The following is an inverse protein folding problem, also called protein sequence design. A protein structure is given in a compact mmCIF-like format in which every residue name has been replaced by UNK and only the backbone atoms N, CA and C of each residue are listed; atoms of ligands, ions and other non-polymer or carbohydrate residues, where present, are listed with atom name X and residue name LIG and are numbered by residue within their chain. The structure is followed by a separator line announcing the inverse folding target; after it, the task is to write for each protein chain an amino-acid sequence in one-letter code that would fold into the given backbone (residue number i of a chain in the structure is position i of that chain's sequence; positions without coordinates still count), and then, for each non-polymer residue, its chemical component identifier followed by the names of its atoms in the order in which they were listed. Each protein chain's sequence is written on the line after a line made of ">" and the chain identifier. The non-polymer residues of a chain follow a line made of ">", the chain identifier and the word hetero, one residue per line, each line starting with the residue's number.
data_IF_899479548443
#
_entry.id   IF_899479548443
#
_cell.length_a   1.000
_cell.length_b   1.000
_cell.length_c   1.000
_cell.angle_alpha   90.00
_cell.angle_beta   90.00
_cell.angle_gamma   90.00
#
_symmetry.space_group_name_H-M   'P 1'
#
loop_
_entity.id
_entity.type
_entity.pdbx_description
1 polymer ?
#
# COMPACT_ATOMS: atom_id res chain seq x y z
N UNK A 1 19.15 4.79 -10.77
CA UNK A 1 18.30 3.00 -10.96
C UNK A 1 18.01 3.10 -12.59
N UNK A 2 17.85 1.97 -13.64
CA UNK A 2 17.52 1.52 -14.71
C UNK A 2 16.00 1.36 -14.24
N UNK A 3 14.66 1.34 -15.19
CA UNK A 3 13.76 0.83 -15.66
C UNK A 3 12.93 -0.51 -14.97
N UNK A 4 14.49 -1.49 -15.91
CA UNK A 4 14.10 -2.68 -15.27
C UNK A 4 14.30 -3.18 -13.95
N UNK A 5 15.19 -2.82 -13.09
CA UNK A 5 15.28 -2.66 -12.04
C UNK A 5 14.28 -1.86 -11.13
N UNK A 6 14.08 -0.89 -10.94
CA UNK A 6 12.49 -0.34 -10.86
C UNK A 6 11.50 -1.19 -11.00
N UNK A 7 11.01 -1.68 -12.24
CA UNK A 7 9.93 -3.01 -12.52
C UNK A 7 10.03 -4.01 -11.74
N UNK A 8 11.41 -4.77 -11.40
CA UNK A 8 11.80 -5.99 -10.54
C UNK A 8 11.25 -5.38 -9.36
N UNK A 9 12.06 -4.54 -8.71
CA UNK A 9 11.89 -3.85 -7.04
C UNK A 9 10.09 -3.80 -6.93
N UNK A 10 9.33 -3.67 -7.60
CA UNK A 10 8.28 -3.24 -7.70
C UNK A 10 7.34 -4.53 -7.94
N UNK A 11 7.76 -5.75 -8.61
CA UNK A 11 7.10 -6.93 -8.54
C UNK A 11 7.53 -7.82 -7.69
N UNK A 12 8.72 -7.48 -6.72
CA UNK A 12 9.06 -8.54 -5.43
C UNK A 12 8.34 -7.75 -4.18
N UNK A 13 8.20 -6.06 -4.62
CA UNK A 13 7.65 -5.57 -3.59
C UNK A 13 5.50 -5.91 -3.33
N UNK A 14 5.07 -6.21 -4.94
CA UNK A 14 3.82 -6.80 -4.57
C UNK A 14 3.54 -7.78 -4.34
N UNK A 15 4.56 -9.07 -4.30
CA UNK A 15 4.69 -10.19 -3.94
C UNK A 15 4.68 -10.40 -2.57
N UNK A 16 5.68 -9.40 -1.93
CA UNK A 16 6.01 -9.75 -0.18
C UNK A 16 4.42 -9.08 0.18
N UNK A 17 3.98 -7.83 -0.36
CA UNK A 17 2.59 -7.66 0.40
C UNK A 17 2.01 -8.61 0.42
N UNK A 18 1.39 -9.91 -0.60
CA UNK A 18 0.42 -10.72 -0.68
C UNK A 18 1.12 -11.49 0.94
N UNK A 19 2.44 -11.91 0.93
CA UNK A 19 2.93 -12.88 2.12
C UNK A 19 2.74 -12.25 3.62
N UNK A 20 2.96 -10.63 3.64
CA UNK A 20 2.62 -9.85 4.94
C UNK A 20 1.64 -9.91 5.36
N UNK A 21 0.28 -9.33 4.31
CA UNK A 21 -1.09 -9.56 4.77
C UNK A 21 -1.25 -11.60 5.21
N UNK A 22 -1.22 -12.60 4.53
CA UNK A 22 -1.14 -13.23 4.87
C UNK A 22 -0.83 -13.95 6.54
N UNK A 23 0.68 -13.74 6.74
CA UNK A 23 1.11 -13.27 8.13
C UNK A 23 0.43 -12.66 8.77
N UNK A 24 -0.39 -11.66 8.55
CA UNK A 24 -1.04 -10.51 9.38
C UNK A 24 -2.02 -11.26 9.74
N UNK A 25 -2.62 -11.88 9.04
CA UNK A 25 -3.81 -12.51 9.37
C UNK A 25 -3.76 -13.70 10.39
N UNK A 26 -3.17 -14.35 9.90
CA UNK A 26 -2.38 -15.36 10.88
C UNK A 26 -1.79 -14.85 12.72
N UNK A 27 -1.36 -13.64 12.48
CA UNK A 27 -1.27 -12.91 13.67
C UNK A 27 -2.51 -12.45 14.43
N UNK A 28 -3.59 -12.19 13.48
CA UNK A 28 -4.56 -11.70 13.96
C UNK A 28 -5.68 -13.04 14.75
N UNK A 29 -5.07 -14.22 13.84
CA UNK A 29 -6.02 -15.35 14.28
C UNK A 29 -5.23 -15.87 15.80
N UNK A 30 -4.36 -15.64 16.05
CA UNK A 30 -3.21 -15.48 17.36
C UNK A 30 -4.02 -14.63 18.57
N UNK A 31 -4.03 -13.44 17.91
CA UNK A 31 -4.19 -12.33 19.28
C UNK A 31 -5.45 -11.98 19.17
N UNK A 32 -6.32 -12.72 18.65
CA UNK A 32 -7.94 -12.47 18.67
C UNK A 32 -8.26 -11.01 18.25
N UNK A 33 -7.33 -10.46 17.44
CA UNK A 33 -7.35 -8.67 17.39
C UNK A 33 -6.75 -8.24 16.25
N UNK A 34 -7.72 -7.29 15.55
CA UNK A 34 -7.24 -6.78 14.19
C UNK A 34 -6.44 -5.61 14.62
N UNK A 35 -6.81 -5.19 15.41
CA UNK A 35 -5.75 -3.65 16.26
C UNK A 35 -4.21 -4.50 16.78
N UNK A 36 -4.50 -5.72 17.41
CA UNK A 36 -2.87 -5.72 18.00
C UNK A 36 -1.93 -6.18 16.32
N UNK A 37 -2.52 -7.02 15.61
CA UNK A 37 -1.82 -7.33 14.58
C UNK A 37 -1.45 -6.00 13.26
N UNK A 38 -2.20 -4.66 13.81
CA UNK A 38 -1.82 -3.64 13.19
C UNK A 38 -0.78 -3.05 13.85
N UNK A 39 -0.95 -3.24 14.94
CA UNK A 39 0.13 -2.14 16.11
C UNK A 39 1.29 -3.42 15.75
N UNK A 40 1.33 -4.52 15.63
CA UNK A 40 2.53 -5.07 15.44
C UNK A 40 3.61 -4.76 14.51
N UNK A 41 1.92 -4.90 12.84
CA UNK A 41 3.09 -4.24 11.18
C UNK A 41 4.01 -3.15 11.80
N UNK A 42 3.37 -1.93 12.09
CA UNK A 42 3.30 -0.81 12.29
C UNK A 42 4.64 -0.57 13.40
N UNK A 43 4.85 -1.57 14.49
CA UNK A 43 5.68 -1.63 15.79
C UNK A 43 7.11 -1.40 15.17
N UNK A 44 7.19 -2.96 14.28
CA UNK A 44 8.44 -3.50 13.32
C UNK A 44 8.54 -2.75 12.58
N UNK A 45 8.11 -1.99 11.61
CA UNK A 45 8.70 -1.15 10.74
C UNK A 45 9.13 -0.06 11.63
N UNK A 46 8.51 0.43 12.50
CA UNK A 46 8.79 1.65 13.14
C UNK A 46 10.13 1.20 13.59
N UNK A 47 10.70 0.49 14.66
CA UNK A 47 11.82 -0.10 14.62
C UNK A 47 12.78 0.10 13.62
N UNK A 48 12.43 -0.95 12.78
CA UNK A 48 13.56 -1.03 11.50
C UNK A 48 13.48 0.05 11.02
N UNK A 49 12.53 0.58 11.01
CA UNK A 49 13.25 2.15 9.98
C UNK A 49 14.06 3.30 11.08
N UNK A 50 13.55 3.37 12.07
CA UNK A 50 14.27 4.03 13.06
C UNK A 50 15.57 4.08 13.59
N UNK A 51 16.16 2.78 13.26
CA UNK A 51 17.62 1.96 13.65
C UNK A 51 18.21 1.99 12.18
N UNK A 52 17.62 2.27 10.89
CA UNK A 52 18.00 2.22 9.55
C UNK A 52 18.59 4.00 9.14
N UNK A 53 17.01 5.04 9.72
CA UNK A 53 17.39 6.18 9.74
C UNK A 53 18.10 6.83 10.42
N UNK A 54 18.60 6.40 11.67
CA UNK A 54 19.72 6.80 12.55
C UNK A 54 21.27 6.70 12.41
N UNK A 55 21.39 5.17 11.92
CA UNK A 55 22.07 4.73 11.15
C UNK A 55 22.89 5.14 9.64
N UNK A 56 21.85 6.02 9.32
CA UNK A 56 22.71 6.27 7.50
C UNK A 56 21.97 7.76 7.72
N UNK A 57 21.29 8.76 8.04
CA UNK A 57 21.05 10.18 8.09
C UNK A 57 21.88 10.75 9.50
N UNK A 58 21.70 10.37 10.65
CA UNK A 58 21.96 10.58 11.87
C UNK A 58 20.75 11.51 12.44
N UNK A 59 20.72 11.30 14.01
CA UNK A 59 19.45 12.29 14.99
C UNK A 59 18.96 13.70 14.02
N UNK A 60 20.36 14.36 13.10
CA UNK A 60 20.06 15.51 12.47
C UNK A 60 18.91 16.17 11.79
N UNK A 61 18.57 14.77 10.88
CA UNK A 61 17.91 14.27 10.14
C UNK A 61 16.32 14.39 10.55
N UNK A 62 15.94 14.11 12.09
CA UNK A 62 15.11 14.41 12.77
C UNK A 62 14.65 15.49 13.15
N UNK A 63 15.83 16.04 13.40
CA UNK A 63 15.65 17.76 14.12
C UNK A 63 15.09 18.80 12.81
N UNK A 64 15.17 18.28 11.60
CA UNK A 64 14.70 19.07 10.71
C UNK A 64 13.25 18.69 10.67
N UNK A 65 12.60 17.98 11.30
CA UNK A 65 11.48 17.75 11.29
C UNK A 65 10.27 18.80 12.58
N UNK A 66 11.21 19.39 13.34
CA UNK A 66 10.73 20.33 14.15
C UNK A 66 10.39 21.87 13.47
N UNK A 67 10.69 22.18 12.36
CA UNK A 67 10.19 23.08 11.61
C UNK A 67 9.21 22.95 10.62
N UNK A 68 9.05 21.86 9.85
CA UNK A 68 7.97 21.23 9.09
C UNK A 68 6.58 21.03 9.03
N UNK A 69 5.78 21.33 8.41
CA UNK A 69 4.04 21.13 8.39
C UNK A 69 3.97 19.49 8.65
N UNK A 70 3.26 19.72 10.22
CA UNK A 70 3.04 18.41 11.30
C UNK A 70 1.86 17.57 10.00
N UNK A 71 1.55 17.85 9.28
CA UNK A 71 0.16 17.27 8.95
C UNK A 71 0.98 16.27 7.18
N UNK A 72 2.18 17.15 7.11
CA UNK A 72 2.65 16.38 5.89
C UNK A 72 3.50 14.79 6.38
N UNK A 73 3.43 15.14 7.58
CA UNK A 73 4.08 13.33 8.43
C UNK A 73 2.91 12.82 8.86
N UNK A 74 1.84 13.30 9.32
CA UNK A 74 1.14 12.67 9.99
C UNK A 74 -0.07 11.98 9.01
N UNK A 75 -0.17 12.59 8.19
CA UNK A 75 -0.94 12.27 7.33
C UNK A 75 -0.80 11.02 6.69
N UNK A 76 0.37 10.63 5.84
CA UNK A 76 1.01 9.62 5.25
C UNK A 76 1.03 8.33 5.88
N UNK A 77 0.94 8.86 7.32
CA UNK A 77 1.15 7.63 8.48
C UNK A 77 -0.45 7.10 8.32
N UNK A 78 -1.12 7.90 8.62
CA UNK A 78 -2.33 7.08 8.82
C UNK A 78 -3.07 6.86 7.70
N UNK A 79 -2.99 7.46 6.62
CA UNK A 79 -3.13 6.38 5.25
C UNK A 79 -2.67 5.34 5.02
N UNK A 80 -1.34 5.00 5.63
CA UNK A 80 -0.64 3.78 4.89
C UNK A 80 -1.40 2.68 6.18
N UNK A 81 -1.61 2.89 7.55
CA UNK A 81 -2.52 2.38 8.61
C UNK A 81 -3.74 1.76 8.36
N UNK A 82 -5.08 2.84 7.55
CA UNK A 82 -5.91 2.45 6.96
C UNK A 82 -6.06 1.57 5.64
N UNK A 83 -4.70 1.38 5.24
CA UNK A 83 -4.50 0.73 3.79
C UNK A 83 -4.13 -0.52 4.42
N UNK A 84 -3.28 -0.55 5.49
CA UNK A 84 -3.37 -2.13 5.81
C UNK A 84 -4.06 -2.82 6.85
N UNK A 85 -5.10 -1.71 7.38
CA UNK A 85 -6.27 -2.17 7.87
C UNK A 85 -7.45 -2.48 7.10
N UNK A 86 -7.81 -1.81 5.78
CA UNK A 86 -8.63 -2.41 4.41
C UNK A 86 -8.26 -3.46 4.11
N UNK A 87 -6.74 -3.61 3.81
CA UNK A 87 -6.43 -4.94 2.75
C UNK A 87 -6.55 -6.11 4.02
N UNK A 88 -6.28 -6.21 5.67
CA UNK A 88 -6.54 -7.16 6.34
C UNK A 88 -7.76 -7.76 6.36
N UNK A 89 -8.78 -6.53 6.18
CA UNK A 89 -9.97 -7.29 6.46
C UNK A 89 -10.73 -7.77 5.28
N UNK A 90 -10.34 -7.38 3.80
CA UNK A 90 -10.31 -7.75 2.91
C UNK A 90 -10.30 -9.20 2.20
N UNK A 91 -8.73 -9.60 3.06
CA UNK A 91 -8.56 -10.64 2.96
C UNK A 91 -9.36 -11.68 3.43
N UNK A 92 -9.63 -11.24 5.31
CA UNK A 92 -10.33 -11.97 5.80
C UNK A 92 -12.09 -12.19 5.49
N UNK A 93 -12.75 -11.05 4.78
CA UNK A 93 -13.74 -11.06 4.36
C UNK A 93 -14.11 -11.85 2.60
N UNK A 94 -13.41 -11.65 1.78
CA UNK A 94 -13.18 -12.10 0.17
C UNK A 94 -11.97 -12.44 -0.21
N UNK A 95 -11.08 -12.68 0.50
CA UNK A 95 -9.86 -13.41 -0.15
C UNK A 95 -8.76 -12.40 -1.15
N UNK A 96 -7.68 -13.01 -1.06
CA UNK A 96 -6.21 -12.34 -1.58
C UNK A 96 -6.64 -12.33 -2.92
N UNK A 97 -6.67 -12.41 -3.85
CA UNK A 97 -7.22 -11.56 -5.42
C UNK A 97 -8.36 -10.99 -5.51
N UNK A 98 -9.49 -11.02 -4.85
CA UNK A 98 -10.53 -9.75 -4.97
C UNK A 98 -10.08 -8.79 -4.20
N UNK A 99 -9.21 -8.97 -2.82
CA UNK A 99 -8.71 -7.72 -2.07
C UNK A 99 -7.85 -6.77 -3.11
N UNK A 100 -6.79 -7.43 -3.69
CA UNK A 100 -5.63 -6.96 -4.08
C UNK A 100 -6.49 -6.68 -5.12
N UNK A 101 -6.82 -7.24 -6.19
CA UNK A 101 -7.77 -6.32 -7.32
C UNK A 101 -8.11 -4.96 -7.73
N UNK A 102 -9.10 -5.31 -6.33
CA UNK A 102 -9.55 -4.14 -5.79
C UNK A 102 -8.97 -2.80 -5.41
N UNK A 103 -8.16 -3.20 -4.70
CA UNK A 103 -7.13 -2.36 -4.19
C UNK A 103 -6.37 -0.97 -5.14
N UNK A 104 -5.74 -2.44 -6.36
CA UNK A 104 -5.06 -2.37 -7.22
C UNK A 104 -5.91 -1.20 -8.41
N UNK A 105 -7.02 -1.48 -8.84
CA UNK A 105 -8.04 -0.85 -9.71
C UNK A 105 -8.47 0.42 -8.91
N UNK A 106 -8.31 0.63 -7.64
CA UNK A 106 -8.80 1.81 -7.01
C UNK A 106 -7.24 2.96 -6.69
N UNK A 107 -6.30 2.30 -6.85
CA UNK A 107 -4.88 3.26 -6.50
C UNK A 107 -4.77 3.65 -8.10
N UNK A 108 -4.96 2.92 -9.27
CA UNK A 108 -4.51 3.43 -10.22
C UNK A 108 -6.02 4.70 -11.10
N UNK A 109 -7.12 4.23 -10.86
CA UNK A 109 -8.18 5.28 -10.41
C UNK A 109 -7.23 6.85 -10.18
N UNK A 110 -6.96 6.45 -8.73
CA UNK A 110 -7.05 7.67 -7.85
C UNK A 110 -5.30 8.38 -8.43
N UNK A 111 -4.30 7.50 -8.90
CA UNK A 111 -3.34 7.73 -9.51
C UNK A 111 -3.34 8.47 -10.35
N UNK A 112 -4.01 8.08 -11.61
CA UNK A 112 -4.26 8.79 -12.81
C UNK A 112 -5.51 10.28 -12.46
N UNK A 113 -6.53 10.08 -12.05
CA UNK A 113 -7.17 11.30 -11.31
C UNK A 113 -5.60 12.35 -11.04
N UNK A 114 -5.02 11.65 -10.13
CA UNK A 114 -3.91 12.85 -9.04
C UNK A 114 -3.14 13.74 -10.49
N UNK A 115 -2.97 12.62 -11.68
CA UNK A 115 -1.98 13.32 -12.72
C UNK A 115 -2.42 14.30 -13.50
N UNK A 116 -4.18 13.84 -13.85
CA UNK A 116 -5.32 14.92 -14.38
C UNK A 116 -4.94 16.21 -13.56
N UNK A 117 -5.44 16.34 -12.44
CA UNK A 117 -5.65 17.43 -11.25
C UNK A 117 -3.64 18.20 -11.34
N UNK A 118 -3.36 17.54 -11.12
CA UNK A 118 -1.56 18.28 -12.11
C UNK A 118 -1.19 18.74 -13.47
N UNK A 119 -2.14 18.29 -14.54
CA UNK A 119 -2.19 18.83 -15.70
C UNK A 119 -1.51 18.11 -16.56
N UNK A 120 -1.34 16.69 -16.28
CA UNK A 120 -0.61 15.70 -17.19
C UNK A 120 -1.19 15.22 -17.90
N UNK A 121 -1.45 15.07 -19.21
CA UNK A 121 -2.16 15.04 -20.35
C UNK A 121 -1.89 12.82 -20.00
N UNK A 122 -3.51 12.61 -19.82
CA UNK A 122 -3.38 11.50 -20.05
C UNK A 122 -3.34 10.48 -21.25
N UNK A 123 -2.83 9.61 -22.11
CA UNK A 123 -2.94 8.60 -23.16
C UNK A 123 -4.15 8.12 -23.11
N UNK A 124 -4.27 7.83 -24.12
CA UNK A 124 -5.76 6.85 -24.50
C UNK A 124 -5.44 5.83 -24.05
N UNK A 125 -4.42 5.36 -24.25
CA UNK A 125 -3.42 3.63 -23.88
C UNK A 125 -3.81 3.99 -22.40
N UNK A 126 -3.38 4.81 -21.58
CA UNK A 126 -3.85 4.77 -20.13
C UNK A 126 -5.30 4.36 -19.44
N UNK A 127 -6.18 5.11 -20.10
CA UNK A 127 -7.47 4.79 -19.90
C UNK A 127 -7.97 3.51 -20.53
N UNK A 128 -7.59 3.16 -21.69
CA UNK A 128 -7.91 1.67 -21.82
C UNK A 128 -7.46 0.51 -20.92
N UNK A 129 -6.19 0.47 -20.31
CA UNK A 129 -5.18 0.35 -19.83
C UNK A 129 -6.27 -0.38 -18.36
N UNK A 130 -6.72 1.19 -17.72
CA UNK A 130 -7.90 1.61 -16.68
C UNK A 130 -9.08 0.65 -17.25
N UNK A 131 -9.30 0.64 -18.31
CA UNK A 131 -10.67 0.16 -18.46
C UNK A 131 -11.19 -1.32 -18.33
N UNK A 132 -9.45 -2.23 -18.72
CA UNK A 132 -9.68 -3.37 -18.72
C UNK A 132 -9.24 -3.80 -17.45
N UNK A 133 -8.35 -3.12 -16.86
CA UNK A 133 -8.15 -3.56 -15.23
C UNK A 133 -9.37 -3.23 -14.22
N UNK A 134 -10.71 -2.58 -14.65
CA UNK A 134 -11.35 -2.66 -13.98
C UNK A 134 -12.22 -3.63 -14.70
N UNK A 135 -12.69 -4.20 -15.81
CA UNK A 135 -13.16 -5.10 -16.10
C UNK A 135 -12.17 -6.49 -15.67
N UNK A 136 -11.38 -6.72 -15.66
CA UNK A 136 -10.71 -8.01 -14.96
C UNK A 136 -11.04 -8.16 -12.97
N UNK A 137 -11.38 -7.12 -12.59
CA UNK A 137 -11.78 -6.99 -11.48
C UNK A 137 -12.96 -7.33 -11.42
N UNK A 138 -14.21 -6.97 -12.02
CA UNK A 138 -15.48 -7.39 -12.51
C UNK A 138 -15.75 -8.62 -12.68
N UNK A 139 -14.93 -9.25 -13.35
CA UNK A 139 -14.96 -10.75 -13.59
C UNK A 139 -14.43 -11.92 -12.40
N UNK A 140 -13.21 -11.17 -12.05
CA UNK A 140 -12.96 -11.91 -10.61
C UNK A 140 -14.01 -11.79 -9.66
N UNK A 141 -15.01 -10.44 -9.30
CA UNK A 141 -15.91 -10.59 -8.72
C UNK A 141 -17.03 -11.65 -9.05
N UNK A 142 -17.13 -11.73 -10.18
CA UNK A 142 -18.25 -12.48 -11.07
C UNK A 142 -17.80 -14.25 -10.79
N UNK A 143 -16.92 -14.39 -10.95
CA UNK A 143 -16.55 -15.93 -10.55
C UNK A 143 -16.50 -16.49 -9.31
N UNK A 144 -16.65 -15.72 -8.04
CA UNK A 144 -17.02 -15.80 -7.20
C UNK A 144 -18.72 -16.65 -6.49
N UNK A 145 -19.55 -16.04 -7.95
CA UNK A 145 -20.92 -16.64 -7.94
C UNK A 145 -20.95 -18.21 -8.05
#
# INVERSE_FOLDING_TARGET
>A
MTLLVTLLLLATAGTALVLQNALMLEARTVSGSIWVALWLNSAVGLVVLSVTALAVDGPEAFARLATGRWWLFLVPGLLGTLFVFASLTGYAQVGATLTISALVASQVVAGLGFDTLRGTTVAPAQILGLVLLVAGVALVVGARN
#
